data_IF_926446158971
#
_entry.id   IF_926446158971
#
_cell.length_a   1.000
_cell.length_b   1.000
_cell.length_c   1.000
_cell.angle_alpha   90.00
_cell.angle_beta   90.00
_cell.angle_gamma   90.00
#
_symmetry.space_group_name_H-M   'P 1'
#
loop_
_entity.id
_entity.type
_entity.pdbx_description
1 polymer ?
#
# COMPACT_ATOMS: atom_id res chain seq x y z
N UNK A 1 -15.63 -24.89 11.76
CA UNK A 1 -14.69 -23.78 11.81
C UNK A 1 -15.05 -23.16 10.72
N UNK A 2 -16.09 -22.42 10.70
CA UNK A 2 -15.47 -20.88 9.85
C UNK A 2 -14.68 -20.15 9.75
N UNK A 3 -13.46 -20.32 8.89
CA UNK A 3 -12.92 -19.17 8.77
C UNK A 3 -13.38 -18.14 8.58
N UNK A 4 -13.55 -16.60 9.19
CA UNK A 4 -13.38 -15.66 8.50
C UNK A 4 -12.24 -15.06 7.73
N UNK A 5 -13.29 -14.79 6.20
CA UNK A 5 -12.54 -13.98 5.57
C UNK A 5 -11.84 -12.45 5.99
N UNK A 6 -10.73 -12.44 6.42
CA UNK A 6 -10.47 -10.90 6.06
C UNK A 6 -10.41 -10.19 5.10
N UNK A 7 -11.30 -9.93 4.34
CA UNK A 7 -10.64 -9.09 3.25
C UNK A 7 -10.53 -7.75 3.88
N UNK A 8 -9.70 -7.33 4.39
CA UNK A 8 -9.23 -5.93 4.78
C UNK A 8 -8.66 -5.36 3.03
N UNK A 9 -9.00 -3.92 2.75
CA UNK A 9 -8.43 -3.16 2.10
C UNK A 9 -7.80 -2.55 2.38
N UNK A 10 -6.84 -1.68 1.94
CA UNK A 10 -5.57 -1.20 2.23
C UNK A 10 -5.50 0.20 1.49
N UNK A 11 -5.46 1.40 1.29
CA UNK A 11 -5.43 1.93 0.28
C UNK A 11 -4.02 3.60 1.41
N UNK A 12 -2.93 3.58 0.42
CA UNK A 12 -1.88 4.20 1.06
C UNK A 12 -1.67 5.22 -0.42
N UNK A 13 -1.84 6.46 0.54
CA UNK A 13 -1.33 7.74 -0.39
C UNK A 13 -0.04 8.20 0.68
N UNK A 14 0.66 8.81 -0.43
CA UNK A 14 2.12 9.13 0.07
C UNK A 14 2.50 10.16 -0.53
N UNK A 15 3.02 11.07 -0.04
CA UNK A 15 3.70 12.89 -1.13
C UNK A 15 5.19 12.08 -0.58
N UNK A 16 6.37 12.17 -1.86
CA UNK A 16 7.46 12.27 -1.33
C UNK A 16 8.80 13.00 -2.28
N UNK A 17 9.46 12.38 -2.05
CA UNK A 17 10.97 13.26 -3.20
C UNK A 17 11.57 12.42 -3.71
N UNK A 18 12.10 12.26 -5.23
CA UNK A 18 12.96 11.45 -5.81
C UNK A 18 14.11 12.25 -6.21
N UNK A 19 15.34 11.86 -5.51
CA UNK A 19 16.53 12.17 -5.91
C UNK A 19 17.15 11.43 -7.13
N UNK A 20 17.09 11.66 -8.47
CA UNK A 20 18.04 10.90 -9.57
C UNK A 20 19.77 11.18 -9.57
N UNK A 21 20.51 10.00 -9.49
CA UNK A 21 21.80 10.31 -9.78
C UNK A 21 22.25 10.12 -11.06
N UNK A 22 22.75 11.24 -11.65
CA UNK A 22 23.57 10.92 -13.00
C UNK A 22 25.02 9.91 -13.02
N UNK A 23 24.53 8.92 -13.44
CA UNK A 23 25.82 8.13 -13.94
C UNK A 23 26.10 8.65 -15.05
N UNK A 24 27.61 8.22 -15.60
CA UNK A 24 27.81 8.10 -16.35
C UNK A 24 27.43 7.10 -17.66
N UNK A 25 27.11 7.53 -19.13
CA UNK A 25 26.28 6.43 -19.90
C UNK A 25 25.17 6.88 -20.21
N UNK A 26 24.35 8.19 -19.68
CA UNK A 26 23.28 8.54 -19.72
C UNK A 26 21.48 7.49 -19.91
N UNK A 27 21.74 6.10 -20.09
CA UNK A 27 21.00 5.41 -20.43
C UNK A 27 20.45 4.94 -19.06
N UNK A 28 20.90 4.32 -17.72
CA UNK A 28 20.59 3.98 -16.45
C UNK A 28 20.14 5.38 -15.74
N UNK A 29 20.17 4.98 -14.75
CA UNK A 29 19.42 6.49 -14.26
C UNK A 29 18.91 5.46 -12.56
N UNK A 30 19.73 5.57 -11.55
CA UNK A 30 19.44 5.39 -10.56
C UNK A 30 18.78 5.86 -9.40
N UNK A 31 18.25 5.87 -8.78
CA UNK A 31 17.71 6.65 -7.98
C UNK A 31 16.85 6.24 -6.38
N UNK A 32 17.05 6.91 -5.37
CA UNK A 32 16.21 7.04 -4.27
C UNK A 32 14.87 7.84 -4.01
N UNK A 33 14.12 7.47 -2.97
CA UNK A 33 13.70 8.06 -2.23
C UNK A 33 12.50 8.03 -1.42
N UNK A 34 11.70 8.74 -0.66
CA UNK A 34 11.19 8.70 0.38
C UNK A 34 10.03 9.56 0.20
N UNK A 35 9.11 9.70 1.73
CA UNK A 35 7.86 9.78 1.77
C UNK A 35 7.27 10.04 2.83
N UNK A 36 6.37 10.80 3.49
CA UNK A 36 5.26 10.27 4.46
C UNK A 36 3.68 10.71 3.73
N UNK A 37 2.78 9.83 4.72
CA UNK A 37 1.34 9.73 3.74
C UNK A 37 0.53 9.57 4.89
N UNK A 38 -0.50 9.13 4.10
CA UNK A 38 -1.99 8.28 5.15
C UNK A 38 -1.73 7.11 4.71
N UNK A 39 -1.85 5.97 5.42
CA UNK A 39 -2.32 4.61 5.12
C UNK A 39 -4.51 4.72 5.98
N UNK A 40 -5.10 4.22 4.96
CA UNK A 40 -6.28 3.96 5.45
C UNK A 40 -6.95 2.74 5.33
N UNK A 41 -6.94 1.81 6.52
CA UNK A 41 -7.07 0.34 6.42
C UNK A 41 -8.59 -0.11 6.61
N UNK A 42 -9.57 -0.22 5.65
CA UNK A 42 -11.11 -0.89 6.16
C UNK A 42 -10.85 -2.68 6.19
N UNK A 43 -11.03 -2.78 7.72
CA UNK A 43 -12.16 -4.28 8.04
C UNK A 43 -13.29 -4.40 8.08
N UNK A 44 -13.58 -5.20 7.79
CA UNK A 44 -15.07 -5.57 7.88
C UNK A 44 -15.07 -6.54 8.99
N UNK A 45 -15.26 -6.47 9.83
CA UNK A 45 -15.46 -7.24 11.11
C UNK A 45 -16.48 -7.93 11.03
N UNK A 46 -17.38 -9.59 10.48
CA UNK A 46 -18.20 -9.88 11.00
C UNK A 46 -18.87 -10.22 11.80
N UNK A 47 -19.18 -9.90 12.94
CA UNK A 47 -19.96 -10.00 14.53
C UNK A 47 -20.98 -10.79 14.48
N UNK A 48 -20.76 -12.08 14.96
CA UNK A 48 -22.43 -12.55 15.02
C UNK A 48 -22.47 -12.50 16.40
N UNK A 49 -23.25 -12.19 16.59
CA UNK A 49 -24.17 -11.58 17.83
C UNK A 49 -25.17 -12.37 17.79
N UNK A 50 -25.24 -13.11 19.31
CA UNK A 50 -26.17 -14.29 19.14
C UNK A 50 -26.86 -13.42 20.57
N UNK A 51 -28.35 -13.36 19.85
CA UNK A 51 -29.58 -12.67 20.66
C UNK A 51 -30.32 -13.65 20.96
N UNK A 52 -30.29 -14.11 22.42
CA UNK A 52 -31.12 -14.83 23.03
C UNK A 52 -32.47 -14.85 23.58
N UNK A 53 -33.41 -14.52 22.48
CA UNK A 53 -35.05 -14.31 22.97
C UNK A 53 -34.99 -15.63 23.35
N UNK A 54 -36.68 -15.69 24.70
CA UNK A 54 -37.11 -16.89 25.08
C UNK A 54 -37.91 -17.25 24.07
N UNK A 55 -37.81 -18.31 23.47
CA UNK A 55 -38.54 -19.17 22.54
C UNK A 55 -37.94 -19.02 21.06
N UNK A 56 -37.08 -18.37 20.62
CA UNK A 56 -36.24 -18.56 19.23
C UNK A 56 -34.96 -17.56 19.53
N UNK A 57 -33.88 -18.60 19.07
CA UNK A 57 -32.79 -18.24 18.40
C UNK A 57 -32.61 -17.96 16.81
N UNK A 58 -32.55 -16.18 17.12
CA UNK A 58 -32.65 -15.25 15.90
C UNK A 58 -30.74 -14.93 15.88
N UNK A 59 -29.88 -15.37 15.00
CA UNK A 59 -29.12 -14.79 14.56
C UNK A 59 -28.66 -13.75 14.03
N UNK A 60 -28.47 -12.69 14.15
CA UNK A 60 -28.21 -11.04 13.72
C UNK A 60 -27.02 -11.16 13.45
N UNK A 61 -26.45 -11.24 11.63
CA UNK A 61 -25.37 -10.91 11.41
C UNK A 61 -25.34 -8.99 11.44
N UNK A 62 -24.33 -8.31 11.81
CA UNK A 62 -24.05 -6.72 12.18
C UNK A 62 -22.84 -7.03 11.54
N UNK A 63 -22.56 -6.67 10.32
CA UNK A 63 -21.03 -6.25 9.75
C UNK A 63 -21.25 -4.95 10.18
N UNK A 64 -20.29 -4.54 11.17
CA UNK A 64 -19.44 -3.41 11.35
C UNK A 64 -18.19 -3.17 11.26
N UNK A 65 -18.43 -2.30 10.33
CA UNK A 65 -17.40 -1.87 8.72
C UNK A 65 -16.58 -0.71 9.99
N UNK A 66 -15.31 -0.90 10.49
CA UNK A 66 -14.14 -0.15 11.12
C UNK A 66 -13.46 0.11 10.28
N UNK A 67 -12.92 1.40 9.63
CA UNK A 67 -12.45 2.32 9.12
C UNK A 67 -11.06 3.07 9.71
N UNK A 68 -9.98 3.23 9.80
CA UNK A 68 -8.85 3.75 10.52
C UNK A 68 -8.23 4.57 9.52
N UNK A 69 -7.69 5.32 10.35
CA UNK A 69 -6.43 6.27 9.08
C UNK A 69 -5.66 6.24 10.44
N UNK A 70 -4.13 5.82 9.58
CA UNK A 70 -3.17 6.18 9.95
C UNK A 70 -2.12 6.86 9.26
N UNK A 71 -0.82 7.05 10.05
CA UNK A 71 0.40 7.51 9.03
C UNK A 71 1.23 6.93 8.71
N UNK A 72 1.57 6.98 7.37
CA UNK A 72 2.70 6.43 6.65
C UNK A 72 3.94 6.48 6.44
N UNK A 73 5.02 6.35 6.63
CA UNK A 73 6.18 6.67 5.76
C UNK A 73 6.78 5.83 4.91
N UNK A 74 7.30 6.57 3.90
CA UNK A 74 8.51 5.46 2.76
C UNK A 74 9.72 5.55 2.48
N UNK A 75 9.90 4.86 2.00
CA UNK A 75 11.67 4.50 1.61
C UNK A 75 12.25 3.66 1.11
N UNK A 76 12.77 4.24 -0.21
CA UNK A 76 12.60 3.43 -1.48
C UNK A 76 13.85 3.57 -2.36
N UNK A 77 14.45 3.07 -3.40
CA UNK A 77 15.29 3.08 -4.43
C UNK A 77 14.51 2.15 -5.46
N UNK A 78 15.07 2.32 -6.63
CA UNK A 78 15.16 2.00 -7.88
C UNK A 78 16.16 2.44 -8.96
N UNK A 79 15.85 1.96 -10.22
CA UNK A 79 16.82 2.50 -11.13
C UNK A 79 15.81 2.30 -12.39
N UNK A 80 15.72 3.58 -13.17
CA UNK A 80 15.31 3.69 -14.56
C UNK A 80 16.23 3.65 -15.77
N UNK A 81 15.71 2.52 -16.58
CA UNK A 81 16.55 2.70 -18.47
C UNK A 81 15.62 3.08 -19.23
N UNK A 82 16.62 4.58 -20.03
CA UNK A 82 16.18 4.81 -21.47
C UNK A 82 15.66 4.05 -22.44
N UNK A 83 14.92 3.76 -23.03
CA UNK A 83 14.31 2.22 -23.64
C UNK A 83 14.61 3.13 -25.25
N UNK A 84 13.80 4.56 -25.30
CA UNK A 84 13.55 4.91 -26.27
C UNK A 84 13.84 6.88 -26.05
N UNK A 85 14.06 7.32 -27.31
CA UNK A 85 13.63 8.72 -26.81
C UNK A 85 12.65 9.32 -26.12
N UNK A 86 13.18 9.67 -24.64
CA UNK A 86 12.02 10.24 -23.66
C UNK A 86 11.71 9.24 -22.98
N UNK A 87 11.47 7.86 -23.09
CA UNK A 87 10.92 6.67 -22.57
C UNK A 87 11.60 5.83 -21.89
N UNK A 88 11.04 5.52 -20.37
CA UNK A 88 12.60 5.06 -19.55
C UNK A 88 11.34 4.19 -18.90
N UNK A 89 11.63 2.58 -18.28
CA UNK A 89 11.19 1.67 -17.81
C UNK A 89 12.17 1.74 -16.55
N UNK A 90 10.89 2.01 -15.68
CA UNK A 90 11.76 1.83 -14.10
C UNK A 90 11.21 0.14 -13.70
N UNK A 91 12.46 0.41 -12.67
CA UNK A 91 11.97 -0.83 -11.50
C UNK A 91 12.51 -0.25 -10.07
N UNK A 92 11.84 -0.23 -9.21
CA UNK A 92 11.71 0.01 -7.65
C UNK A 92 11.34 -1.06 -6.58
N UNK A 93 11.94 -0.74 -5.48
CA UNK A 93 11.40 -1.08 -4.51
C UNK A 93 11.12 -0.23 -3.17
N UNK A 94 10.31 -0.14 -2.75
CA UNK A 94 9.55 0.03 -1.75
C UNK A 94 9.23 -0.09 -0.66
N UNK A 95 9.65 0.72 0.82
CA UNK A 95 9.30 -0.01 2.00
C UNK A 95 8.43 1.06 2.35
N UNK A 96 7.32 0.79 3.08
CA UNK A 96 6.36 1.74 3.94
C UNK A 96 6.14 1.22 5.12
N UNK A 97 6.45 1.98 6.25
CA UNK A 97 6.38 1.89 7.60
C UNK A 97 5.09 2.47 7.76
N UNK A 98 4.09 1.39 8.70
CA UNK A 98 2.45 1.71 8.70
C UNK A 98 3.15 2.03 10.57
N UNK A 99 2.28 3.29 11.25
CA UNK A 99 2.41 2.98 12.95
C UNK A 99 1.75 1.67 13.24
N UNK A 100 1.23 1.21 13.16
CA UNK A 100 0.79 0.09 13.82
C UNK A 100 1.97 -1.64 13.63
N UNK A 101 2.88 -1.57 13.38
CA UNK A 101 3.80 -2.57 12.96
C UNK A 101 3.67 -3.49 11.99
N UNK A 102 2.85 -2.92 11.04
CA UNK A 102 2.59 -3.25 9.44
C UNK A 102 3.42 -2.61 8.24
N UNK A 103 4.43 -3.70 8.22
CA UNK A 103 5.54 -3.20 7.65
C UNK A 103 5.40 -3.95 5.84
N UNK A 104 4.94 -2.72 5.17
CA UNK A 104 4.66 -3.14 3.73
C UNK A 104 6.36 -3.31 2.41
N UNK A 105 6.52 -3.94 2.37
CA UNK A 105 7.32 -4.40 1.08
C UNK A 105 6.68 -4.07 -0.13
N UNK A 106 6.86 -3.27 -1.40
CA UNK A 106 6.40 -3.61 -2.72
C UNK A 106 7.75 -3.06 -3.43
N UNK A 107 7.62 -4.52 -4.46
CA UNK A 107 8.49 -4.39 -5.43
C UNK A 107 7.62 -3.89 -6.59
N UNK A 108 8.01 -3.14 -7.61
CA UNK A 108 7.05 -2.28 -8.89
C UNK A 108 8.72 -2.04 -9.98
N UNK A 109 7.65 -2.21 -11.19
CA UNK A 109 7.84 -1.84 -12.52
C UNK A 109 7.11 -0.90 -12.98
N UNK A 110 7.96 0.37 -14.07
CA UNK A 110 6.84 0.95 -14.65
C UNK A 110 7.61 1.58 -15.85
N UNK A 111 6.39 2.10 -16.93
CA UNK A 111 7.40 2.87 -17.74
C UNK A 111 7.20 4.50 -17.65
N UNK A 112 7.94 5.11 -17.74
CA UNK A 112 7.52 6.56 -17.31
C UNK A 112 8.21 7.43 -18.82
N UNK A 113 7.38 8.51 -19.50
CA UNK A 113 8.01 9.10 -20.60
C UNK A 113 8.50 10.57 -19.78
N UNK A 114 8.81 11.28 -20.45
CA UNK A 114 9.74 12.54 -20.07
C UNK A 114 9.94 13.38 -21.48
N UNK A 115 9.33 14.52 -21.31
CA UNK A 115 9.33 14.93 -22.84
C UNK A 115 10.18 16.52 -22.73
#
# INVERSE_FOLDING_TARGET
>A
MPSARDNGDIAIVTTGFRYEFPVQGGRLRPYVGGGLGIARTSQEIASVQLLRQPGAQRVERTAESISRTGVAASAGAGASVRVYRGLFVDVDARYFRLDRDRDLARLGGGVSYRF
#
